data_IF_523446490021
#
_entry.id   IF_523446490021
#
_cell.length_a   1.000
_cell.length_b   1.000
_cell.length_c   1.000
_cell.angle_alpha   90.00
_cell.angle_beta   90.00
_cell.angle_gamma   90.00
#
_symmetry.space_group_name_H-M   'P 1'
#
loop_
_entity.id
_entity.type
_entity.pdbx_description
1 polymer ?
#
# COMPACT_ATOMS: atom_id res chain seq x y z
N UNK A 1 3.83 5.34 -45.20
CA UNK A 1 3.69 5.97 -44.00
C UNK A 1 2.40 5.26 -43.18
N UNK A 2 2.71 4.22 -42.38
CA UNK A 2 1.40 3.83 -41.62
C UNK A 2 1.84 4.19 -40.15
N UNK A 3 0.47 4.66 -39.16
CA UNK A 3 0.43 5.17 -37.86
C UNK A 3 1.39 4.27 -36.30
N UNK A 4 1.92 4.77 -35.84
CA UNK A 4 2.28 4.42 -34.39
C UNK A 4 1.72 5.12 -33.84
N UNK A 5 0.49 5.45 -33.32
CA UNK A 5 -0.35 5.49 -32.21
C UNK A 5 -0.61 4.51 -31.36
N UNK A 6 0.56 5.01 -30.50
CA UNK A 6 0.63 3.31 -29.14
C UNK A 6 -1.01 3.95 -28.46
N UNK A 7 -1.98 3.08 -28.37
CA UNK A 7 -2.88 3.58 -27.71
C UNK A 7 -2.80 4.45 -26.38
N UNK A 8 -3.39 5.51 -26.18
CA UNK A 8 -2.92 6.02 -24.91
C UNK A 8 -3.54 5.24 -23.08
N UNK A 9 -3.34 4.00 -22.75
CA UNK A 9 -4.24 2.96 -22.19
C UNK A 9 -3.60 4.16 -20.68
N UNK A 10 -5.22 4.61 -20.18
CA UNK A 10 -5.05 5.26 -19.08
C UNK A 10 -4.08 4.48 -17.62
N UNK A 11 -3.84 5.01 -16.46
CA UNK A 11 -2.73 4.42 -15.80
C UNK A 11 -3.67 3.40 -15.27
N UNK A 12 -3.17 2.16 -14.54
CA UNK A 12 -4.00 1.64 -14.20
C UNK A 12 -3.48 1.93 -12.62
N UNK A 13 -5.13 1.24 -11.51
CA UNK A 13 -4.67 1.23 -10.04
C UNK A 13 -3.78 0.99 -9.25
N UNK A 14 -2.88 -0.11 -10.62
CA UNK A 14 -1.55 -0.17 -9.80
C UNK A 14 -0.15 0.26 -10.22
N UNK A 15 -0.41 1.75 -11.26
CA UNK A 15 0.50 2.22 -11.54
C UNK A 15 0.76 3.17 -9.94
N UNK A 16 2.45 3.70 -9.72
CA UNK A 16 3.38 3.62 -8.94
C UNK A 16 2.89 5.57 -8.91
N UNK A 17 1.92 5.92 -9.24
CA UNK A 17 1.64 7.75 -8.49
C UNK A 17 0.50 8.19 -7.84
N UNK A 18 1.06 8.14 -6.55
CA UNK A 18 0.08 8.65 -5.14
C UNK A 18 0.75 10.15 -5.48
N UNK A 19 -0.21 11.26 -5.44
CA UNK A 19 0.41 12.85 -5.38
C UNK A 19 1.01 13.04 -3.88
N UNK A 20 2.15 13.81 -4.15
CA UNK A 20 2.82 14.34 -3.26
C UNK A 20 2.18 15.89 -3.10
N UNK A 21 2.32 16.62 -1.63
CA UNK A 21 1.69 17.80 -0.95
C UNK A 21 0.75 17.62 -0.25
N UNK A 22 -0.31 17.11 -0.62
CA UNK A 22 -1.87 16.73 0.47
C UNK A 22 -0.82 15.71 1.60
N UNK A 23 -1.59 16.50 2.46
CA UNK A 23 -0.87 15.67 3.79
C UNK A 23 -1.71 13.69 3.77
N UNK A 24 -0.90 13.31 3.90
CA UNK A 24 -0.65 11.76 3.48
C UNK A 24 -2.04 11.20 4.06
N UNK A 25 -2.59 11.52 5.34
CA UNK A 25 -3.98 11.27 6.14
C UNK A 25 -4.68 12.43 6.12
N UNK A 26 -5.64 13.03 5.06
CA UNK A 26 -6.22 13.88 5.06
C UNK A 26 -8.16 13.67 6.34
N UNK A 27 -8.28 12.35 6.33
CA UNK A 27 -9.60 12.57 6.58
C UNK A 27 -10.50 10.98 7.33
N UNK A 28 -9.42 10.63 8.01
CA UNK A 28 -9.76 9.33 8.82
C UNK A 28 -9.96 9.71 10.68
N UNK A 29 -10.98 9.89 10.97
CA UNK A 29 -11.09 10.08 12.31
C UNK A 29 -10.75 9.04 12.83
N UNK A 30 -10.38 7.62 12.69
CA UNK A 30 -10.03 6.73 13.04
C UNK A 30 -8.32 6.71 13.42
N UNK A 31 -7.58 7.10 11.99
CA UNK A 31 -6.10 7.92 11.90
C UNK A 31 -5.81 9.08 13.03
N UNK A 32 -6.58 10.00 12.89
CA UNK A 32 -6.25 11.22 12.45
C UNK A 32 -6.90 11.73 14.05
N UNK A 33 -7.10 11.39 15.24
CA UNK A 33 -6.96 11.57 16.44
C UNK A 33 -6.56 12.78 17.09
N UNK A 34 -5.82 13.19 18.36
CA UNK A 34 -5.12 14.70 18.68
C UNK A 34 -3.36 14.44 17.92
N UNK A 35 -3.39 13.97 17.08
CA UNK A 35 -2.21 13.80 15.95
C UNK A 35 -2.68 14.61 14.72
N UNK A 36 -2.87 15.32 14.44
CA UNK A 36 -3.22 16.52 13.24
C UNK A 36 -2.07 17.21 13.07
N UNK A 37 -1.01 17.72 14.28
CA UNK A 37 -0.27 18.67 14.46
C UNK A 37 1.02 17.79 12.67
N UNK A 38 0.90 16.43 12.79
CA UNK A 38 1.87 15.76 12.02
C UNK A 38 1.40 15.58 10.52
N UNK A 39 0.45 16.09 10.15
CA UNK A 39 0.08 16.53 8.97
C UNK A 39 0.13 17.00 7.74
N UNK A 40 1.50 17.78 8.10
CA UNK A 40 2.27 18.31 7.27
C UNK A 40 2.39 17.45 5.61
N UNK A 41 2.05 18.23 4.63
CA UNK A 41 2.34 17.71 3.52
C UNK A 41 3.72 18.06 2.26
N UNK A 42 4.39 17.46 1.65
CA UNK A 42 5.15 17.93 1.52
C UNK A 42 5.00 18.28 -0.11
N UNK A 43 5.41 19.69 -0.72
CA UNK A 43 5.17 19.96 -2.05
C UNK A 43 6.38 20.19 -2.44
N UNK A 44 6.89 18.78 -3.41
CA UNK A 44 7.75 19.12 -4.30
C UNK A 44 8.19 20.27 -5.40
N UNK A 45 7.21 20.80 -5.46
CA UNK A 45 7.39 21.90 -6.54
C UNK A 45 7.47 23.13 -5.57
N UNK A 46 7.35 23.76 -4.36
CA UNK A 46 7.91 24.52 -3.38
C UNK A 46 9.54 24.34 -2.70
N UNK A 47 10.58 24.86 -3.29
CA UNK A 47 12.12 24.71 -2.63
C UNK A 47 11.83 24.95 -1.07
N UNK A 48 11.07 25.29 -0.28
CA UNK A 48 11.07 25.63 0.99
C UNK A 48 10.85 24.06 1.68
N UNK A 49 9.44 23.91 1.21
CA UNK A 49 9.17 22.52 1.15
C UNK A 49 10.11 21.33 0.78
N UNK A 50 10.72 21.00 -0.37
CA UNK A 50 11.68 20.65 -0.55
C UNK A 50 13.16 20.21 0.59
N UNK A 51 13.65 21.97 0.83
CA UNK A 51 14.24 21.18 1.68
C UNK A 51 13.94 21.18 3.43
N UNK A 52 12.88 21.37 3.68
CA UNK A 52 12.72 20.69 4.73
C UNK A 52 12.26 18.81 4.64
N UNK A 53 11.89 18.92 3.69
CA UNK A 53 11.51 17.33 3.08
C UNK A 53 13.28 16.59 3.44
N UNK A 54 14.14 17.22 2.81
CA UNK A 54 15.57 16.81 3.23
C UNK A 54 16.11 16.89 4.59
N UNK A 55 15.33 17.93 5.43
CA UNK A 55 15.76 17.71 7.15
C UNK A 55 15.24 16.40 7.43
N UNK A 56 13.69 16.13 7.05
CA UNK A 56 12.76 15.54 7.52
C UNK A 56 13.35 13.90 7.10
N UNK A 57 13.77 13.55 6.30
CA UNK A 57 14.81 12.38 5.37
C UNK A 57 15.95 11.99 6.02
N UNK A 58 16.49 13.49 6.85
CA UNK A 58 17.62 13.13 8.03
C UNK A 58 17.42 12.93 8.85
N UNK A 59 16.53 13.14 9.72
CA UNK A 59 16.00 12.47 10.98
C UNK A 59 15.70 11.74 11.48
N UNK A 60 14.79 10.75 9.84
CA UNK A 60 14.07 9.68 9.58
C UNK A 60 15.10 8.64 9.74
N UNK A 61 16.10 9.25 9.06
CA UNK A 61 17.13 7.91 8.99
C UNK A 61 17.83 8.09 10.09
N UNK A 62 18.28 8.43 11.25
CA UNK A 62 19.07 8.41 12.02
C UNK A 62 17.96 8.23 13.49
N UNK A 63 16.86 7.96 13.15
CA UNK A 63 15.14 7.75 14.18
C UNK A 63 14.82 6.19 14.19
N UNK A 64 15.87 5.76 12.97
CA UNK A 64 15.23 3.81 12.63
C UNK A 64 15.70 2.99 13.78
N UNK A 65 16.04 3.46 14.79
CA UNK A 65 16.12 2.61 16.22
C UNK A 65 14.96 1.96 16.42
N UNK A 66 13.87 1.24 16.35
CA UNK A 66 12.80 0.13 17.09
C UNK A 66 11.61 0.90 17.92
N UNK A 67 11.57 1.85 17.44
CA UNK A 67 9.83 2.74 18.35
C UNK A 67 9.17 3.90 17.85
N UNK A 68 9.13 4.47 16.40
CA UNK A 68 8.45 5.11 16.04
C UNK A 68 7.27 4.60 15.60
N UNK A 69 6.22 5.86 15.65
CA UNK A 69 4.68 5.46 15.35
C UNK A 69 5.07 5.31 13.66
N UNK A 70 3.57 4.57 13.14
CA UNK A 70 3.61 4.06 11.89
C UNK A 70 3.77 5.57 11.22
N UNK A 71 2.86 6.16 11.49
CA UNK A 71 2.49 7.70 10.98
C UNK A 71 3.73 8.31 10.80
N UNK A 72 4.45 8.59 11.73
CA UNK A 72 6.09 8.92 11.65
C UNK A 72 6.64 8.33 10.65
N UNK A 73 6.97 6.26 10.17
CA UNK A 73 7.58 6.28 9.29
C UNK A 73 6.51 6.43 7.89
N UNK A 74 5.40 6.80 7.66
CA UNK A 74 4.81 7.38 6.41
C UNK A 74 5.11 8.48 6.31
N UNK A 75 5.24 9.69 7.44
CA UNK A 75 5.73 11.18 6.98
C UNK A 75 7.18 10.89 6.33
N UNK A 76 7.60 10.39 6.67
CA UNK A 76 9.32 9.81 6.23
C UNK A 76 9.42 9.55 5.21
N UNK A 77 8.33 8.43 5.04
CA UNK A 77 8.56 7.88 3.47
C UNK A 77 8.04 8.60 2.32
N UNK A 78 6.82 10.04 2.86
CA UNK A 78 6.32 11.45 2.10
C UNK A 78 7.39 11.97 2.25
N UNK A 79 8.30 12.47 2.63
CA UNK A 79 9.68 13.10 2.20
C UNK A 79 10.51 12.58 1.89
N UNK A 80 10.50 11.37 1.65
CA UNK A 80 11.59 10.76 0.85
C UNK A 80 11.07 10.78 -0.76
N UNK A 81 9.97 10.66 -1.09
CA UNK A 81 9.04 10.62 -2.13
C UNK A 81 9.72 12.21 -2.55
N UNK A 82 8.67 13.26 -2.21
CA UNK A 82 9.03 14.62 -2.29
C UNK A 82 10.11 14.98 -2.16
N UNK A 83 11.32 14.76 -1.78
CA UNK A 83 12.82 15.13 -1.56
C UNK A 83 13.09 14.79 -3.66
N UNK A 84 13.15 13.47 -3.74
CA UNK A 84 13.39 12.69 -5.31
C UNK A 84 12.41 13.43 -5.91
N UNK A 85 10.98 14.04 -5.84
CA UNK A 85 10.73 14.64 -7.14
C UNK A 85 11.39 15.74 -6.82
N UNK A 86 11.05 16.63 -6.27
CA UNK A 86 11.61 17.91 -6.08
C UNK A 86 12.99 18.25 -6.90
N UNK A 87 14.13 17.01 -6.47
CA UNK A 87 15.60 17.27 -6.79
C UNK A 87 15.59 16.41 -8.02
N UNK A 88 15.06 15.63 -8.61
CA UNK A 88 14.57 15.41 -9.62
C UNK A 88 15.46 13.96 -9.51
N UNK A 89 16.20 13.37 -8.77
CA UNK A 89 16.91 11.88 -8.88
C UNK A 89 17.18 11.48 -7.53
N UNK A 90 17.09 10.39 -7.11
CA UNK A 90 17.43 9.46 -6.03
C UNK A 90 18.77 9.85 -5.27
N UNK A 91 19.76 10.07 -6.86
CA UNK A 91 21.31 10.91 -5.95
C UNK A 91 21.60 12.02 -5.59
N UNK A 92 20.54 13.19 -6.29
CA UNK A 92 20.62 14.00 -5.79
C UNK A 92 19.76 14.57 -4.11
N UNK A 93 19.29 13.43 -4.03
CA UNK A 93 17.88 13.10 -2.87
C UNK A 93 18.93 12.86 -1.88
N UNK A 94 19.79 12.14 -2.22
CA UNK A 94 20.53 11.38 -0.72
C UNK A 94 21.77 12.43 -0.27
N UNK A 95 22.44 13.30 -1.53
CA UNK A 95 23.46 14.42 -1.71
C UNK A 95 23.05 15.69 -0.77
N UNK A 96 21.62 15.78 -1.01
CA UNK A 96 20.92 17.18 -0.71
C UNK A 96 19.98 16.81 0.89
N UNK A 97 19.97 15.46 1.10
CA UNK A 97 19.86 14.65 2.90
C UNK A 97 21.04 14.79 3.44
N UNK A 98 22.43 14.28 2.30
CA UNK A 98 23.32 14.58 3.67
C UNK A 98 23.61 13.29 4.46
N UNK A 99 24.25 13.38 5.31
CA UNK A 99 24.69 12.72 6.44
C UNK A 99 24.52 10.99 5.76
N UNK A 100 24.49 10.12 6.25
CA UNK A 100 24.15 8.79 6.38
C UNK A 100 22.96 8.51 5.57
N UNK A 101 22.46 8.98 5.07
CA UNK A 101 21.10 9.15 4.19
C UNK A 101 21.55 8.35 2.86
N UNK A 102 21.82 6.73 2.10
CA UNK A 102 21.66 6.23 1.38
C UNK A 102 20.65 6.59 0.27
N UNK A 103 20.75 6.41 -0.98
CA UNK A 103 20.62 6.23 -2.28
C UNK A 103 19.41 5.08 -1.91
N UNK A 104 19.74 3.94 -1.56
CA UNK A 104 18.74 2.77 -1.44
C UNK A 104 17.30 2.69 0.02
N UNK A 105 17.96 4.03 0.92
CA UNK A 105 16.76 4.40 2.19
C UNK A 105 16.07 4.75 1.48
N UNK A 106 16.50 6.21 0.44
CA UNK A 106 15.47 7.03 -0.38
C UNK A 106 14.72 6.47 -0.92
N UNK A 107 15.07 5.08 -1.34
CA UNK A 107 14.45 4.93 -3.02
C UNK A 107 12.97 3.87 -2.43
N UNK A 108 13.87 2.97 -1.25
CA UNK A 108 12.52 1.79 -0.32
C UNK A 108 11.99 2.51 0.83
N UNK A 109 11.93 3.87 0.83
CA UNK A 109 10.89 4.29 1.89
C UNK A 109 9.83 5.32 0.62
N UNK A 110 10.32 6.16 -0.66
CA UNK A 110 9.47 6.55 -1.57
C UNK A 110 8.20 5.44 -2.03
N UNK A 111 9.16 4.30 -2.26
CA UNK A 111 8.17 3.62 -2.83
C UNK A 111 7.07 3.07 -2.02
N UNK A 112 7.79 3.02 -0.39
CA UNK A 112 6.18 2.53 0.80
C UNK A 112 5.67 3.79 1.00
N UNK A 113 5.82 5.26 0.18
CA UNK A 113 4.74 6.43 -0.10
C UNK A 113 4.22 5.74 -1.18
N UNK A 114 4.47 5.41 -2.41
CA UNK A 114 4.10 5.15 -3.74
C UNK A 114 3.24 3.90 -3.44
N UNK A 115 3.12 2.98 -2.37
CA UNK A 115 1.94 1.81 -2.43
C UNK A 115 0.30 3.13 -2.85
N UNK A 116 -0.65 1.91 -3.23
CA UNK A 116 -1.80 2.29 -3.67
C UNK A 116 -2.84 2.84 -2.17
N UNK A 117 -2.97 3.75 -2.35
CA UNK A 117 -3.87 4.49 -0.77
C UNK A 117 -4.90 3.67 0.14
N UNK A 118 -5.18 2.69 -0.98
CA UNK A 118 -6.06 1.52 -0.01
C UNK A 118 -5.13 0.52 0.91
N UNK A 119 -3.71 0.05 0.42
CA UNK A 119 -2.75 -0.32 0.95
C UNK A 119 -1.80 0.72 1.92
N UNK A 120 -1.69 1.96 1.70
CA UNK A 120 -1.51 2.87 2.67
C UNK A 120 -2.02 2.90 4.02
N UNK A 121 -3.14 3.07 3.86
CA UNK A 121 -4.30 2.90 5.00
C UNK A 121 -4.23 2.01 5.98
N UNK A 122 -4.31 0.56 5.51
CA UNK A 122 -3.91 -0.56 6.55
C UNK A 122 -2.31 -0.01 7.17
N UNK A 123 -1.30 0.34 6.60
CA UNK A 123 -0.43 0.50 7.47
C UNK A 123 -0.50 1.62 8.33
N UNK A 124 -0.98 2.22 8.06
CA UNK A 124 -1.31 3.81 9.08
C UNK A 124 -2.26 3.23 10.40
N UNK A 125 -3.09 2.26 9.52
CA UNK A 125 -4.08 1.83 10.83
C UNK A 125 -2.86 0.72 11.89
N UNK A 126 -2.00 0.40 11.52
CA UNK A 126 -1.05 -0.61 12.48
C UNK A 126 -1.49 -2.53 11.88
N UNK A 127 -2.32 -2.36 10.92
CA UNK A 127 -2.78 -3.23 10.84
C UNK A 127 -1.75 -4.21 9.59
N UNK A 128 -0.49 -3.36 8.82
CA UNK A 128 0.14 -4.19 8.19
C UNK A 128 1.45 -2.91 8.32
N UNK A 129 2.49 -3.81 8.90
CA UNK A 129 3.76 -3.14 9.60
C UNK A 129 4.71 -2.23 8.77
N UNK A 130 5.07 -1.01 9.21
CA UNK A 130 5.96 -0.53 8.15
C UNK A 130 7.07 -1.02 7.13
N UNK A 131 7.99 -2.03 8.32
CA UNK A 131 8.55 -3.27 7.97
C UNK A 131 8.43 -4.63 7.00
N UNK A 132 6.73 -4.60 6.73
CA UNK A 132 6.11 -5.60 5.59
C UNK A 132 6.13 -4.75 4.70
N UNK A 133 5.18 -3.74 4.72
CA UNK A 133 5.24 -2.75 3.79
C UNK A 133 6.37 -2.52 2.21
N UNK A 134 7.05 -2.78 3.22
CA UNK A 134 8.70 -2.03 2.31
C UNK A 134 8.93 -3.61 1.70
N UNK A 135 8.56 -4.52 2.02
CA UNK A 135 8.46 -5.75 1.26
C UNK A 135 7.56 -5.63 0.26
N UNK A 136 6.05 -5.68 0.13
CA UNK A 136 5.08 -4.97 -0.44
C UNK A 136 5.28 -4.31 -1.47
N UNK A 137 6.21 -3.17 -1.06
CA UNK A 137 6.20 -2.19 -2.31
C UNK A 137 7.47 -2.69 -3.63
N UNK A 138 8.04 -3.39 -3.20
CA UNK A 138 9.17 -3.93 -3.84
C UNK A 138 8.44 -4.80 -4.92
N UNK A 139 7.35 -5.42 -4.84
CA UNK A 139 5.84 -6.26 -5.87
C UNK A 139 5.75 -5.64 -6.79
N UNK A 140 5.98 -5.65 -8.29
CA UNK A 140 5.24 -4.77 -9.36
C UNK A 140 3.70 -5.30 -9.59
N UNK A 141 2.89 -4.22 -10.27
CA UNK A 141 1.55 -4.31 -10.30
C UNK A 141 0.50 -5.03 -9.76
N UNK A 142 -0.51 -5.69 -10.49
CA UNK A 142 -1.41 -6.69 -9.20
C UNK A 142 -1.29 -7.03 -8.03
N UNK A 143 -0.08 -7.93 -8.61
CA UNK A 143 0.73 -8.39 -7.08
C UNK A 143 0.79 -8.02 -6.09
N UNK A 144 0.85 -6.59 -5.95
CA UNK A 144 1.08 -6.30 -4.53
C UNK A 144 -0.06 -5.79 -3.88
N UNK A 145 -0.93 -6.18 -4.63
CA UNK A 145 -2.65 -6.18 -3.70
C UNK A 145 -2.81 -7.40 -3.36
N UNK A 146 -2.67 -8.40 -4.12
CA UNK A 146 -2.46 -9.62 -3.73
C UNK A 146 -1.64 -10.11 -1.96
N UNK A 147 -0.37 -9.15 -2.40
CA UNK A 147 0.67 -9.89 -1.15
C UNK A 147 -0.26 -8.76 -0.48
N UNK A 148 -0.61 -7.65 -0.05
CA UNK A 148 -0.88 -6.64 0.86
C UNK A 148 -2.55 -7.52 1.90
N UNK A 149 -3.14 -7.72 0.89
CA UNK A 149 -4.17 -8.52 1.82
C UNK A 149 -4.19 -9.87 1.88
N UNK A 150 -3.62 -10.54 1.38
CA UNK A 150 -3.32 -12.13 1.96
C UNK A 150 -2.13 -11.72 3.41
N UNK A 151 -1.61 -10.25 3.38
CA UNK A 151 -0.57 -10.26 4.72
C UNK A 151 -1.69 -9.69 5.85
N UNK A 152 -3.11 -9.26 5.55
CA UNK A 152 -3.85 -9.23 6.33
C UNK A 152 -4.52 -10.48 6.71
N UNK A 153 -5.47 -11.14 5.69
CA UNK A 153 -6.40 -12.52 5.78
C UNK A 153 -5.31 -13.62 6.71
N UNK A 154 -4.35 -13.75 6.04
CA UNK A 154 -3.80 -14.64 6.93
C UNK A 154 -2.28 -14.61 8.07
N UNK A 155 -2.91 -13.27 8.51
CA UNK A 155 -1.98 -12.78 9.49
C UNK A 155 -0.50 -12.97 9.38
N UNK A 156 0.19 -12.45 7.90
CA UNK A 156 1.64 -13.22 7.92
C UNK A 156 2.32 -12.51 8.73
N UNK A 157 3.31 -12.76 8.96
CA UNK A 157 4.83 -12.35 9.68
C UNK A 157 5.67 -11.09 8.21
N UNK A 158 6.42 -10.65 9.04
CA UNK A 158 7.06 -9.51 8.10
C UNK A 158 8.16 -10.66 7.59
N UNK A 159 8.66 -11.56 8.28
CA UNK A 159 9.74 -12.89 7.38
C UNK A 159 8.43 -13.12 6.30
N UNK A 160 7.58 -13.47 6.45
CA UNK A 160 6.76 -14.49 5.86
C UNK A 160 6.35 -13.21 4.55
N UNK A 161 6.27 -11.93 4.50
CA UNK A 161 5.94 -11.25 3.74
C UNK A 161 6.88 -10.90 2.53
N UNK A 162 8.42 -10.94 3.72
CA UNK A 162 9.46 -10.92 2.89
C UNK A 162 10.00 -11.91 1.93
N UNK A 163 10.16 -13.05 2.47
CA UNK A 163 9.88 -14.08 1.25
C UNK A 163 9.27 -14.47 0.07
N UNK A 164 7.76 -14.09 0.38
CA UNK A 164 6.85 -14.08 -0.79
C UNK A 164 6.91 -13.08 -1.40
N UNK A 165 7.72 -11.89 -1.08
CA UNK A 165 7.82 -10.62 -2.22
C UNK A 165 9.41 -11.34 -2.59
N UNK A 166 10.01 -11.60 -1.91
CA UNK A 166 11.58 -12.14 -3.07
C UNK A 166 11.16 -13.07 -4.15
N UNK A 167 10.18 -14.41 -3.86
CA UNK A 167 9.64 -15.62 -4.30
C UNK A 167 9.09 -14.61 -6.09
N UNK A 168 7.80 -13.73 -5.48
CA UNK A 168 7.09 -13.25 -6.75
C UNK A 168 8.02 -12.47 -7.29
N UNK A 169 9.49 -11.91 -6.64
CA UNK A 169 9.56 -10.98 -8.10
C UNK A 169 10.85 -12.06 -8.44
N UNK A 170 11.15 -12.98 -8.22
CA UNK A 170 11.51 -14.05 -9.24
C UNK A 170 11.30 -14.95 -9.77
N UNK A 171 9.64 -14.59 -10.11
CA UNK A 171 8.50 -15.02 -11.40
C UNK A 171 7.88 -15.85 -10.87
N UNK A 172 7.62 -16.42 -9.27
CA UNK A 172 6.80 -16.97 -9.06
C UNK A 172 4.95 -16.35 -8.94
N UNK A 173 4.24 -17.21 -9.62
CA UNK A 173 2.89 -16.70 -8.87
C UNK A 173 2.81 -16.07 -7.71
N UNK A 174 1.89 -14.94 -7.08
CA UNK A 174 1.22 -14.82 -5.85
C UNK A 174 0.72 -16.19 -5.14
N UNK A 175 -0.26 -16.53 -6.42
CA UNK A 175 -1.43 -17.95 -5.74
C UNK A 175 -0.45 -18.71 -5.32
N UNK A 176 0.86 -19.17 -5.66
CA UNK A 176 1.67 -20.56 -5.63
C UNK A 176 2.63 -20.36 -4.64
N UNK A 177 3.06 -19.11 -4.77
CA UNK A 177 3.72 -18.63 -3.31
C UNK A 177 3.40 -18.94 -2.06
N UNK A 178 1.72 -18.77 -1.96
CA UNK A 178 0.62 -18.11 -0.62
C UNK A 178 0.70 -20.06 -0.01
N UNK A 179 0.69 -20.37 -0.74
CA UNK A 179 0.11 -22.00 -0.68
C UNK A 179 1.28 -22.75 0.56
N UNK A 180 2.44 -22.33 0.31
CA UNK A 180 3.33 -22.65 1.33
C UNK A 180 3.00 -22.02 2.82
N UNK A 181 2.10 -21.41 3.13
CA UNK A 181 2.10 -20.23 4.19
C UNK A 181 0.44 -20.46 4.61
N UNK A 182 -0.59 -22.13 4.42
CA UNK A 182 -1.69 -21.94 3.95
C UNK A 182 -2.87 -21.24 3.88
N UNK A 183 -2.53 -19.95 3.11
CA UNK A 183 -2.86 -19.02 2.63
C UNK A 183 -3.56 -18.87 0.89
N UNK A 184 -4.75 -19.10 1.13
CA UNK A 184 -5.34 -18.89 -0.43
C UNK A 184 -6.30 -17.95 -0.39
N UNK A 185 -5.31 -17.36 -1.51
CA UNK A 185 -5.84 -16.14 -2.52
C UNK A 185 -7.21 -16.00 -2.71
N UNK A 186 -7.54 -15.35 -2.14
CA UNK A 186 -9.64 -15.12 -2.40
C UNK A 186 -10.59 -15.49 -1.19
N UNK A 187 -9.42 -16.66 -0.36
CA UNK A 187 -10.57 -17.28 0.88
C UNK A 187 -10.40 -15.56 1.62
N UNK A 188 -11.56 -15.42 2.13
CA UNK A 188 -12.10 -14.29 3.44
C UNK A 188 -13.07 -14.76 4.33
N UNK A 189 -12.94 -14.52 5.33
CA UNK A 189 -13.73 -14.91 6.18
C UNK A 189 -14.67 -13.72 6.71
N UNK A 190 -15.54 -13.62 6.57
CA UNK A 190 -16.68 -13.00 7.15
C UNK A 190 -17.87 -12.80 8.33
N UNK A 191 -17.75 -11.68 9.19
CA UNK A 191 -18.67 -11.91 9.65
C UNK A 191 -20.24 -11.34 9.35
N UNK A 192 -21.15 -12.03 9.44
CA UNK A 192 -22.88 -11.59 8.87
C UNK A 192 -23.44 -11.39 10.40
N UNK A 193 -24.37 -10.21 10.00
CA UNK A 193 -25.37 -9.91 10.48
C UNK A 193 -26.49 -11.27 11.06
N UNK A 194 -27.23 -11.86 11.97
CA UNK A 194 -27.46 -13.01 11.97
C UNK A 194 -28.74 -13.40 11.59
N UNK A 195 -29.89 -12.25 10.95
CA UNK A 195 -30.73 -12.37 9.89
C UNK A 195 -30.58 -12.42 8.75
N UNK A 196 -28.93 -11.48 8.36
CA UNK A 196 -28.70 -11.90 7.05
C UNK A 196 -27.92 -13.06 6.68
N UNK A 197 -27.14 -13.73 7.97
CA UNK A 197 -26.70 -15.07 8.14
C UNK A 197 -28.02 -15.96 7.81
N UNK A 198 -29.06 -15.73 8.37
CA UNK A 198 -29.73 -17.24 8.26
C UNK A 198 -30.89 -16.84 6.60
N UNK A 199 -31.09 -15.69 6.42
CA UNK A 199 -31.46 -15.61 4.65
C UNK A 199 -30.44 -16.02 3.92
N UNK A 200 -29.35 -16.08 4.25
CA UNK A 200 -27.74 -16.62 3.56
C UNK A 200 -28.21 -17.65 2.84
N UNK A 201 -28.32 -18.48 3.98
CA UNK A 201 -28.42 -19.52 4.28
C UNK A 201 -29.94 -20.74 4.08
N UNK A 202 -31.00 -19.62 4.33
CA UNK A 202 -32.09 -20.29 3.56
C UNK A 202 -32.00 -20.25 1.84
N UNK A 203 -31.81 -19.39 1.59
CA UNK A 203 -32.05 -18.62 -0.07
C UNK A 203 -30.89 -19.48 -0.58
N UNK A 204 -29.30 -20.18 -0.15
CA UNK A 204 -28.88 -20.98 -0.82
C UNK A 204 -29.32 -22.21 -0.75
N UNK A 205 -29.95 -22.71 0.19
CA UNK A 205 -30.83 -24.37 0.62
C UNK A 205 -31.94 -24.84 -0.76
N UNK A 206 -32.45 -23.09 -0.28
CA UNK A 206 -33.61 -23.20 -1.74
C UNK A 206 -33.52 -23.62 -3.10
N UNK A 207 -32.40 -22.74 -3.36
CA UNK A 207 -31.84 -22.63 -4.99
C UNK A 207 -30.60 -23.55 -4.80
N UNK A 208 -30.15 -24.57 -4.31
CA UNK A 208 -29.48 -26.07 -4.48
C UNK A 208 -27.79 -25.13 -5.01
N UNK A 209 -27.26 -23.72 -4.06
CA UNK A 209 -26.15 -23.27 -4.19
C UNK A 209 -25.47 -23.89 -2.90
N UNK A 210 -24.22 -23.11 -2.87
CA UNK A 210 -23.55 -23.26 -1.90
C UNK A 210 -23.89 -21.42 -0.94
N UNK A 211 -23.64 -20.85 -0.06
CA UNK A 211 -23.56 -19.95 0.60
C UNK A 211 -22.20 -18.92 -0.48
N UNK A 212 -21.17 -19.27 -0.48
CA UNK A 212 -19.96 -18.82 -1.14
C UNK A 212 -20.90 -18.43 -2.45
N UNK A 213 -21.55 -19.28 -3.45
CA UNK A 213 -21.68 -19.19 -4.56
C UNK A 213 -22.57 -17.90 -4.91
N UNK A 214 -23.93 -17.57 -3.69
CA UNK A 214 -24.80 -16.47 -3.61
C UNK A 214 -24.13 -15.52 -3.12
N UNK A 215 -23.19 -15.10 -2.20
CA UNK A 215 -22.02 -14.50 -2.20
C UNK A 215 -21.46 -13.65 -2.95
N UNK A 216 -21.26 -14.57 -4.21
CA UNK A 216 -19.75 -14.09 -5.01
C UNK A 216 -20.97 -13.59 -6.05
N UNK A 217 -22.01 -14.24 -6.80
CA UNK A 217 -22.65 -13.52 -7.27
C UNK A 217 -23.14 -11.76 -6.94
N UNK A 218 -23.72 -12.09 -5.46
CA UNK A 218 -24.17 -10.62 -5.18
C UNK A 218 -22.98 -9.71 -5.33
N UNK A 219 -21.46 -10.09 -4.49
CA UNK A 219 -20.49 -8.91 -5.22
C UNK A 219 -20.33 -8.59 -6.34
N UNK A 220 -20.05 -9.47 -6.97
CA UNK A 220 -19.85 -9.22 -8.65
C UNK A 220 -20.84 -8.26 -8.82
N UNK A 221 -22.14 -8.24 -9.20
CA UNK A 221 -23.29 -7.70 -9.16
C UNK A 221 -23.26 -5.81 -8.62
N UNK A 222 -22.80 -6.15 -7.29
CA UNK A 222 -22.57 -4.65 -6.24
C UNK A 222 -21.10 -3.86 -6.79
N UNK A 223 -20.36 -5.00 -7.13
CA UNK A 223 -19.00 -4.00 -8.00
C UNK A 223 -19.16 -3.44 -9.35
N UNK A 224 -19.76 -4.23 -9.89
CA UNK A 224 -20.66 -3.59 -11.57
C UNK A 224 -21.11 -2.21 -11.54
N UNK A 225 -22.55 -2.69 -10.46
CA UNK A 225 -23.09 -0.73 -10.75
C UNK A 225 -22.32 -0.29 -9.76
N UNK A 226 -21.82 0.06 -9.08
CA UNK A 226 -20.68 0.96 -8.22
C UNK A 226 -19.77 1.39 -9.20
N UNK A 227 -19.64 0.94 -10.71
CA UNK A 227 -18.24 1.60 -11.61
C UNK A 227 -18.94 2.42 -12.75
N UNK A 228 -20.80 2.56 -12.42
CA UNK A 228 -21.61 3.54 -13.03
C UNK A 228 -21.49 4.99 -12.60
#
# INVERSE_FOLDING_TARGET
>A
MRDDQTPNVPPSEADRTSPVGEPVIRSDPAVTGERAHDAVGFDPDDPESVAHAAETVRQFADSTVGGADNVYMLRGAAACAALVRGVGSYKAAAEEAGGDVSVAFIRKWARVHDLPRSIRRHVALGHIAPTAAKHIARVSGDARFALAWATLDGDLTVREVRRLASAVNDGESVKSALREYDVELGQLSVSLPPEAYVELRRHASLSDRSPDDVLSDALVAYLRDGDE
#
